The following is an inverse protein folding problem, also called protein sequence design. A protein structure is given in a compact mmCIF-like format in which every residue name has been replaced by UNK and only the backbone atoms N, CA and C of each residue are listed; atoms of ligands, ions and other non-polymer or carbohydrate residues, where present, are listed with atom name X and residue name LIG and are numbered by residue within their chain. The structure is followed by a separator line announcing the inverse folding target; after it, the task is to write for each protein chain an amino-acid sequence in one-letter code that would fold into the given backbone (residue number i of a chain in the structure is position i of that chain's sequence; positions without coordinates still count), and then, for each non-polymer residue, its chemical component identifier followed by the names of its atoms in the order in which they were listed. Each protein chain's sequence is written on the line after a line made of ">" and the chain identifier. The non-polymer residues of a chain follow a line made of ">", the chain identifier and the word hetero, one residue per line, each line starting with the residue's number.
data_IF_182223955683
#
_entry.id   IF_182223955683
#
_cell.length_a   1.000
_cell.length_b   1.000
_cell.length_c   1.000
_cell.angle_alpha   90.00
_cell.angle_beta   90.00
_cell.angle_gamma   90.00
#
_symmetry.space_group_name_H-M   'P 1'
#
loop_
_entity.id
_entity.type
_entity.pdbx_description
1 polymer ?
#
# COMPACT_ATOMS: atom_id res chain seq x y z
N UNK A 1 -18.34 14.42 -40.24
CA UNK A 1 -18.32 14.82 -38.89
C UNK A 1 -16.60 14.88 -38.26
N UNK A 2 -16.29 15.74 -37.43
CA UNK A 2 -14.83 15.74 -37.61
C UNK A 2 -14.99 15.03 -36.13
N UNK A 3 -14.33 13.80 -35.59
CA UNK A 3 -13.71 13.00 -34.59
C UNK A 3 -13.45 14.00 -33.49
N UNK A 4 -14.12 13.90 -32.62
CA UNK A 4 -13.35 14.35 -31.23
C UNK A 4 -11.72 14.21 -31.13
N UNK A 5 -11.09 14.87 -31.47
CA UNK A 5 -9.70 15.08 -31.12
C UNK A 5 -9.21 15.97 -29.62
N UNK A 6 -9.16 15.17 -28.30
CA UNK A 6 -8.71 15.66 -27.36
C UNK A 6 -8.88 14.41 -26.06
N UNK A 7 -7.61 13.69 -26.59
CA UNK A 7 -7.37 12.69 -24.98
C UNK A 7 -6.95 13.78 -24.13
N UNK A 8 -7.65 14.31 -23.29
CA UNK A 8 -7.19 14.96 -22.26
C UNK A 8 -6.12 14.19 -21.40
N UNK A 9 -5.26 14.48 -21.61
CA UNK A 9 -4.06 13.67 -20.77
C UNK A 9 -4.40 13.68 -19.11
N UNK A 10 -5.12 12.70 -18.48
CA UNK A 10 -5.05 12.68 -17.28
C UNK A 10 -3.98 13.32 -16.34
N UNK A 11 -4.29 13.74 -15.51
CA UNK A 11 -3.09 14.35 -14.52
C UNK A 11 -2.03 13.08 -14.14
N UNK A 12 -0.94 13.34 -14.28
CA UNK A 12 0.15 11.92 -14.13
C UNK A 12 -0.39 11.94 -12.16
N UNK A 13 -0.56 10.78 -11.68
CA UNK A 13 -1.22 10.31 -10.26
C UNK A 13 0.23 10.88 -9.34
N UNK A 14 -0.59 11.69 -8.50
CA UNK A 14 -0.04 12.15 -7.43
C UNK A 14 0.81 10.71 -6.25
N UNK A 15 -0.22 9.67 -6.32
CA UNK A 15 0.27 8.34 -5.48
C UNK A 15 -0.16 7.79 -6.60
N UNK A 16 1.00 6.65 -6.08
CA UNK A 16 1.29 5.44 -6.79
C UNK A 16 1.30 4.61 -5.52
N UNK A 17 0.31 3.26 -5.08
CA UNK A 17 0.04 2.43 -4.48
C UNK A 17 0.77 0.81 -4.91
N UNK A 18 2.07 0.26 -4.86
CA UNK A 18 2.04 -0.86 -5.02
C UNK A 18 1.23 -1.82 -4.04
N UNK A 19 0.10 -3.11 -4.22
CA UNK A 19 -0.57 -3.96 -3.63
C UNK A 19 -0.28 -5.19 -3.95
N UNK A 20 -0.76 -6.24 -2.63
CA UNK A 20 -0.99 -7.21 -3.30
C UNK A 20 -0.54 -8.52 -2.21
N UNK A 21 -0.18 -9.89 -2.39
CA UNK A 21 0.06 -10.65 -1.26
C UNK A 21 1.63 -10.55 -0.72
N UNK A 22 1.71 -10.89 0.66
CA UNK A 22 3.22 -10.70 1.22
C UNK A 22 3.87 -11.74 0.31
N UNK A 23 5.35 -11.16 0.48
CA UNK A 23 6.27 -12.14 -0.99
C UNK A 23 6.25 -12.10 -2.00
N UNK A 24 4.78 -10.91 -2.80
CA UNK A 24 4.66 -10.74 -4.09
C UNK A 24 5.58 -10.19 -4.98
N UNK A 25 6.44 -9.49 -3.93
CA UNK A 25 7.70 -9.03 -4.74
C UNK A 25 7.67 -7.28 -5.20
N UNK A 26 6.75 -6.73 -4.36
CA UNK A 26 6.59 -5.60 -3.81
C UNK A 26 7.62 -4.60 -3.50
N UNK A 27 8.76 -4.86 -2.37
CA UNK A 27 9.46 -4.32 -2.09
C UNK A 27 10.73 -4.22 -3.36
N UNK A 28 10.65 -5.35 -3.92
CA UNK A 28 11.62 -5.15 -5.27
C UNK A 28 11.71 -4.73 -6.28
N UNK A 29 10.09 -4.29 -7.04
CA UNK A 29 9.65 -3.29 -7.29
C UNK A 29 9.25 -1.87 -7.20
N UNK A 30 9.50 -1.56 -6.14
CA UNK A 30 9.58 -0.41 -5.18
C UNK A 30 11.00 0.20 -5.35
N UNK A 31 11.99 -0.63 -5.09
CA UNK A 31 13.37 -0.30 -5.00
C UNK A 31 13.88 -0.03 -6.25
N UNK A 32 13.35 -0.75 -7.24
CA UNK A 32 13.65 -0.83 -9.16
C UNK A 32 13.10 1.01 -9.25
N UNK A 33 11.57 1.43 -9.40
CA UNK A 33 11.18 2.64 -9.64
C UNK A 33 11.79 3.79 -8.60
N UNK A 34 12.46 3.94 -7.37
CA UNK A 34 12.96 4.06 -6.72
C UNK A 34 14.40 4.63 -7.08
N UNK A 35 15.23 3.27 -8.41
CA UNK A 35 16.26 3.35 -8.28
C UNK A 35 16.00 4.42 -10.12
N UNK A 36 15.25 4.24 -10.43
CA UNK A 36 14.68 5.11 -11.86
C UNK A 36 14.39 4.10 -13.07
N UNK A 37 14.71 3.01 -12.43
CA UNK A 37 14.50 2.22 -13.39
C UNK A 37 12.76 2.58 -14.24
N UNK A 38 12.58 2.65 -15.34
CA UNK A 38 11.64 2.81 -15.71
C UNK A 38 11.46 4.43 -15.98
N UNK A 39 12.31 5.26 -15.82
CA UNK A 39 12.64 6.68 -16.84
C UNK A 39 12.44 7.57 -15.72
N UNK A 40 11.68 7.21 -14.59
CA UNK A 40 10.94 8.29 -13.62
C UNK A 40 11.98 8.03 -12.31
N UNK A 41 12.91 8.54 -11.33
CA UNK A 41 12.88 7.94 -10.31
C UNK A 41 12.03 8.56 -9.27
N UNK A 42 11.11 7.44 -8.76
CA UNK A 42 9.84 7.65 -7.83
C UNK A 42 10.34 8.13 -6.42
N UNK A 43 9.63 8.89 -5.28
CA UNK A 43 10.09 9.05 -4.18
C UNK A 43 9.33 8.55 -3.39
N UNK A 44 9.46 7.81 -2.39
CA UNK A 44 8.47 6.88 -1.43
C UNK A 44 7.94 7.93 -0.77
N UNK A 45 6.68 7.91 -0.30
CA UNK A 45 5.81 8.57 0.11
C UNK A 45 6.47 9.42 1.62
N UNK A 46 6.82 8.54 2.55
CA UNK A 46 7.26 8.51 3.71
C UNK A 46 8.61 9.71 3.76
N UNK A 47 9.52 9.39 2.65
CA UNK A 47 10.73 9.70 2.19
C UNK A 47 10.52 11.56 1.70
N UNK A 48 9.81 11.52 1.37
CA UNK A 48 8.76 13.06 0.69
C UNK A 48 8.43 13.82 1.94
N UNK A 49 7.73 13.39 2.97
CA UNK A 49 6.72 13.91 3.96
C UNK A 49 8.05 13.98 5.43
N UNK A 50 9.18 13.05 5.24
CA UNK A 50 10.02 13.36 6.00
C UNK A 50 11.22 15.11 5.43
N UNK A 51 11.38 14.50 4.34
CA UNK A 51 11.77 15.57 3.81
C UNK A 51 11.45 17.06 4.19
N UNK A 52 10.12 17.55 3.70
CA UNK A 52 9.31 18.43 3.76
C UNK A 52 8.98 18.83 5.26
N UNK A 53 9.30 18.08 5.96
CA UNK A 53 9.02 18.39 7.43
C UNK A 53 10.87 18.67 8.17
N UNK A 54 11.78 18.96 7.28
CA UNK A 54 12.99 19.34 7.62
C UNK A 54 14.00 18.06 8.14
N UNK A 55 13.60 16.98 8.22
CA UNK A 55 13.76 15.53 8.97
C UNK A 55 14.29 14.57 8.36
N UNK A 56 14.76 15.30 6.64
CA UNK A 56 15.64 14.27 5.82
C UNK A 56 17.05 13.91 6.33
N UNK A 57 17.39 14.02 7.73
CA UNK A 57 18.75 13.92 8.44
C UNK A 57 18.33 12.77 8.67
N UNK A 58 17.28 11.88 9.45
CA UNK A 58 17.16 11.10 10.17
C UNK A 58 17.67 9.39 9.40
N UNK A 59 18.54 9.44 9.27
CA UNK A 59 19.00 8.19 8.22
C UNK A 59 18.79 6.59 8.98
N UNK A 60 19.48 6.39 10.52
CA UNK A 60 18.94 5.52 11.41
C UNK A 60 17.28 5.03 11.38
N UNK A 61 17.67 3.39 10.57
CA UNK A 61 16.10 2.85 10.45
C UNK A 61 15.13 2.97 11.46
N UNK A 62 15.80 2.73 12.98
CA UNK A 62 15.01 3.03 14.30
C UNK A 62 14.24 4.37 14.29
N UNK A 63 15.15 5.60 13.96
CA UNK A 63 14.40 6.84 14.16
C UNK A 63 13.76 6.96 12.99
N UNK A 64 13.65 6.99 11.93
CA UNK A 64 13.23 7.45 11.21
C UNK A 64 11.42 6.68 11.01
N UNK A 65 11.70 4.99 11.73
CA UNK A 65 10.35 4.47 11.77
C UNK A 65 9.57 5.02 12.77
N UNK A 66 10.38 5.73 14.00
CA UNK A 66 9.40 6.55 14.89
C UNK A 66 8.89 7.48 14.60
N UNK A 67 9.86 8.05 13.83
CA UNK A 67 9.52 9.64 13.67
C UNK A 67 8.03 9.80 12.52
N UNK A 68 8.01 8.41 11.42
CA UNK A 68 6.79 7.90 10.97
C UNK A 68 5.74 7.95 11.27
N UNK A 69 5.83 7.02 12.39
CA UNK A 69 4.45 6.90 12.96
C UNK A 69 4.09 7.69 14.26
N UNK A 70 5.12 8.62 14.45
CA UNK A 70 4.21 9.63 15.50
C UNK A 70 3.90 11.11 14.28
N UNK A 71 4.47 10.91 13.39
CA UNK A 71 3.53 12.16 12.07
C UNK A 71 2.61 11.38 11.55
N UNK A 72 2.54 10.07 11.50
CA UNK A 72 1.44 9.81 10.69
C UNK A 72 0.10 9.43 11.98
N UNK A 73 0.51 9.38 13.76
CA UNK A 73 -0.66 9.91 14.61
C UNK A 73 -0.98 11.00 14.61
N UNK A 74 -0.14 12.23 14.28
CA UNK A 74 -0.56 13.18 14.18
C UNK A 74 -1.31 13.40 13.48
N UNK A 75 -1.35 12.83 11.93
CA UNK A 75 -1.91 12.98 10.35
C UNK A 75 -3.05 12.28 10.82
N UNK A 76 -3.31 11.21 11.36
CA UNK A 76 -4.76 11.09 11.91
C UNK A 76 -5.69 11.72 11.77
N UNK A 77 -5.11 12.58 12.96
CA UNK A 77 -6.27 13.89 13.67
C UNK A 77 -6.43 14.91 12.92
N UNK A 78 -5.53 15.47 12.02
CA UNK A 78 -5.77 16.28 10.51
C UNK A 78 -6.60 15.99 9.76
N UNK A 79 -6.65 14.16 9.48
CA UNK A 79 -7.03 13.49 8.20
C UNK A 79 -8.48 13.11 8.72
N UNK A 80 -9.00 13.00 10.28
CA UNK A 80 -10.17 12.11 10.58
C UNK A 80 -11.20 12.56 9.84
N UNK A 81 -11.64 13.73 9.42
CA UNK A 81 -12.93 14.07 8.77
C UNK A 81 -12.98 13.17 7.64
N UNK A 82 -11.89 13.22 6.59
CA UNK A 82 -11.49 12.56 5.80
C UNK A 82 -11.92 11.05 5.90
N UNK A 83 -10.66 10.63 6.46
CA UNK A 83 -9.96 8.88 7.08
C UNK A 83 -11.55 8.09 7.89
N UNK A 84 -12.49 8.85 8.58
CA UNK A 84 -13.04 8.33 9.97
C UNK A 84 -13.54 7.16 9.49
N UNK A 85 -13.71 7.06 8.49
CA UNK A 85 -14.53 5.63 7.91
C UNK A 85 -13.82 4.78 7.96
N UNK A 86 -12.46 4.75 7.74
CA UNK A 86 -11.71 3.74 7.36
C UNK A 86 -10.85 3.59 8.85
N UNK A 87 -10.93 4.14 9.69
CA UNK A 87 -9.75 4.36 10.86
C UNK A 87 -11.02 4.13 12.01
N UNK A 88 -12.51 4.13 11.55
CA UNK A 88 -12.83 3.25 12.09
C UNK A 88 -13.26 1.72 12.33
N UNK A 89 -13.35 1.82 11.10
CA UNK A 89 -13.32 0.05 10.06
C UNK A 89 -11.89 -0.68 10.94
N UNK A 90 -10.88 -0.22 10.60
CA UNK A 90 -9.45 -0.53 10.69
C UNK A 90 -9.56 -0.90 12.55
N UNK A 91 -10.18 0.04 13.65
CA UNK A 91 -10.07 -0.05 14.97
C UNK A 91 -11.49 -1.51 15.29
N UNK A 92 -12.21 -1.48 14.54
CA UNK A 92 -13.34 -2.35 14.92
C UNK A 92 -12.46 -4.03 14.34
N UNK A 93 -12.29 -4.02 12.90
CA UNK A 93 -11.47 -5.45 12.78
C UNK A 93 -9.97 -5.73 13.44
N UNK A 94 -9.54 -4.65 13.79
CA UNK A 94 -8.55 -5.13 15.04
C UNK A 94 -8.93 -5.61 16.26
N UNK A 95 -10.04 -4.90 16.79
CA UNK A 95 -10.64 -5.62 18.10
C UNK A 95 -11.46 -7.00 17.88
N UNK A 96 -11.94 -7.07 16.61
CA UNK A 96 -13.14 -8.15 16.38
C UNK A 96 -12.47 -9.19 15.84
N UNK A 97 -10.61 -9.60 15.62
CA UNK A 97 -10.20 -10.53 14.85
C UNK A 97 -9.89 -11.26 15.91
N UNK A 98 -10.13 -12.74 15.79
CA UNK A 98 -9.28 -13.85 16.59
C UNK A 98 -7.89 -14.01 15.98
N UNK A 99 -7.33 -12.91 16.34
CA UNK A 99 -5.86 -13.27 16.08
C UNK A 99 -5.23 -13.64 16.65
N UNK A 100 -4.70 -14.73 16.95
CA UNK A 100 -3.77 -15.61 17.05
C UNK A 100 -2.51 -14.57 17.70
N UNK A 101 -2.44 -13.92 19.04
CA UNK A 101 -1.35 -12.88 19.78
C UNK A 101 -2.00 -11.89 20.68
N UNK A 102 -0.58 -11.43 21.13
CA UNK A 102 -0.76 -10.36 22.17
C UNK A 102 -1.07 -8.60 21.36
N UNK A 103 -2.00 -8.79 22.31
CA UNK A 103 -2.84 -7.02 22.31
C UNK A 103 -1.36 -5.76 21.39
N UNK A 104 -0.27 -6.28 21.43
CA UNK A 104 0.84 -5.94 20.94
C UNK A 104 0.75 -5.76 19.37
N UNK A 105 0.44 -6.85 18.94
CA UNK A 105 0.65 -7.29 17.23
C UNK A 105 -1.33 -6.96 16.96
N UNK A 106 -2.08 -6.71 17.60
CA UNK A 106 -3.39 -5.67 16.98
C UNK A 106 -3.09 -4.55 16.88
N UNK A 107 -2.47 -3.85 18.51
CA UNK A 107 -2.24 -2.79 18.17
C UNK A 107 -0.74 -2.12 17.20
N UNK A 108 -0.12 -2.95 16.96
CA UNK A 108 0.89 -2.63 15.51
C UNK A 108 -0.02 -2.95 14.47
N UNK A 109 -0.40 -4.33 13.87
CA UNK A 109 -2.23 -3.66 12.69
C UNK A 109 -2.23 -2.38 12.46
N UNK A 110 -3.31 -2.08 13.65
CA UNK A 110 -3.88 -1.16 13.55
C UNK A 110 -3.51 0.59 13.50
N UNK A 111 -2.04 0.62 14.09
CA UNK A 111 -1.01 1.39 13.73
C UNK A 111 -0.93 1.73 12.66
N UNK A 112 -0.07 0.33 11.78
CA UNK A 112 -0.10 0.59 10.13
C UNK A 112 -0.88 0.95 9.26
N UNK A 113 -2.33 0.75 9.72
CA UNK A 113 -3.23 0.67 8.97
C UNK A 113 -3.76 1.96 8.66
N UNK A 114 -3.49 2.72 10.31
CA UNK A 114 -3.93 4.15 10.77
C UNK A 114 -2.46 5.10 9.78
N UNK A 115 -1.45 4.54 9.42
CA UNK A 115 -0.38 5.37 8.48
C UNK A 115 -0.50 5.06 7.27
N UNK A 116 -0.71 3.82 7.25
CA UNK A 116 -0.86 4.17 5.52
C UNK A 116 -1.77 5.25 5.06
N UNK A 117 -3.29 5.22 5.53
CA UNK A 117 -4.15 6.08 5.08
C UNK A 117 -4.19 7.53 5.80
N UNK A 118 -3.43 7.95 6.67
CA UNK A 118 -2.94 9.28 7.13
C UNK A 118 -2.06 9.35 6.35
N UNK A 119 -1.05 9.04 5.64
CA UNK A 119 -0.12 9.47 4.58
C UNK A 119 -0.70 9.46 3.17
N UNK A 120 -1.26 8.56 2.96
CA UNK A 120 -2.24 8.85 1.33
C UNK A 120 -3.02 10.09 1.71
N UNK A 121 -3.72 10.36 2.66
CA UNK A 121 -5.06 11.41 2.46
C UNK A 121 -4.11 13.01 2.67
N UNK A 122 -2.53 12.52 3.62
CA UNK A 122 -1.99 13.86 3.64
C UNK A 122 -0.69 14.13 2.26
N UNK A 123 -0.41 12.94 1.44
CA UNK A 123 0.50 13.03 0.23
C UNK A 123 -0.10 14.31 -0.65
N UNK A 124 -1.25 14.68 -0.67
CA UNK A 124 -1.43 16.26 -1.66
C UNK A 124 -0.92 16.97 -0.59
N UNK A 125 -0.54 17.59 0.08
CA UNK A 125 -0.17 18.68 1.00
C UNK A 125 1.60 18.53 1.10
N UNK A 126 2.20 17.27 0.51
CA UNK A 126 3.50 17.46 0.67
C UNK A 126 4.54 17.15 -0.45
N UNK A 127 3.81 16.56 -1.41
CA UNK A 127 3.99 16.29 -2.81
C UNK A 127 4.37 17.41 -3.88
N UNK A 128 5.09 17.57 -4.84
CA UNK A 128 5.29 18.39 -5.97
C UNK A 128 4.09 18.79 -6.93
N UNK A 129 3.83 19.66 -7.29
CA UNK A 129 3.76 19.71 -8.88
C UNK A 129 3.69 18.98 -9.49
N UNK A 130 3.22 17.61 -10.45
CA UNK A 130 3.90 16.79 -11.36
C UNK A 130 4.66 16.06 -10.41
N UNK A 131 4.72 15.70 -9.27
CA UNK A 131 5.65 14.61 -8.36
C UNK A 131 4.70 13.44 -8.20
N UNK A 132 4.96 12.01 -8.61
CA UNK A 132 4.34 11.20 -8.26
C UNK A 132 4.89 10.62 -6.95
N UNK A 133 4.51 10.27 -5.97
CA UNK A 133 4.56 9.70 -4.67
C UNK A 133 4.36 8.14 -4.77
N UNK A 134 5.53 7.16 -4.41
CA UNK A 134 5.43 5.96 -4.15
C UNK A 134 4.80 5.55 -2.97
N UNK A 135 4.05 4.33 -2.71
CA UNK A 135 3.40 4.16 -1.80
C UNK A 135 3.43 2.76 -1.55
N UNK A 136 4.28 1.41 -0.62
CA UNK A 136 5.06 0.32 -0.78
C UNK A 136 3.84 -0.73 0.32
N UNK A 137 3.62 0.21 1.14
CA UNK A 137 2.71 -0.24 2.47
C UNK A 137 1.44 0.92 2.29
N UNK A 138 0.33 0.74 1.18
CA UNK A 138 -0.51 2.05 1.02
C UNK A 138 -2.02 1.18 1.95
N UNK A 139 -3.03 2.62 1.60
CA UNK A 139 -4.57 1.87 2.07
C UNK A 139 -4.71 0.52 1.87
N UNK A 140 -4.96 0.25 0.54
CA UNK A 140 -4.96 -1.73 -0.28
C UNK A 140 -4.02 -2.27 0.22
N UNK A 141 -3.16 -2.17 0.79
CA UNK A 141 -2.08 -3.07 1.39
C UNK A 141 -2.45 -3.26 2.80
N UNK A 142 -3.48 -2.94 3.77
CA UNK A 142 -3.97 -2.87 4.85
C UNK A 142 -4.56 -4.13 5.08
N UNK A 143 -5.36 -4.30 3.92
CA UNK A 143 -6.53 -5.41 3.40
C UNK A 143 -5.47 -7.02 4.37
N UNK A 144 -4.37 -7.27 3.93
CA UNK A 144 -3.34 -8.09 4.38
C UNK A 144 -3.10 -8.12 5.61
N UNK A 145 -2.94 -6.55 6.31
CA UNK A 145 -3.36 -6.58 7.93
C UNK A 145 -4.48 -7.00 8.63
N UNK A 146 -5.35 -6.78 8.18
CA UNK A 146 -7.09 -6.20 8.71
C UNK A 146 -7.77 -7.54 8.66
N UNK A 147 -7.33 -8.34 6.88
CA UNK A 147 -8.44 -9.10 6.21
C UNK A 147 -8.27 -10.65 6.64
N UNK A 148 -6.67 -10.66 6.44
CA UNK A 148 -5.90 -12.04 5.74
C UNK A 148 -5.46 -12.46 8.06
N UNK A 149 -6.09 -13.60 7.52
CA UNK A 149 -5.85 -14.65 9.00
C UNK A 149 -5.27 -16.00 8.33
N UNK A 150 -4.57 -16.74 9.28
CA UNK A 150 -3.88 -17.95 8.84
C UNK A 150 -5.19 -18.84 9.82
N UNK A 151 -6.01 -18.65 10.25
CA UNK A 151 -6.90 -19.45 11.09
C UNK A 151 -8.49 -19.51 10.56
N UNK A 152 -8.76 -18.37 9.79
CA UNK A 152 -10.29 -18.15 9.42
C UNK A 152 -10.24 -17.32 7.95
N UNK A 153 -11.23 -18.05 7.34
CA UNK A 153 -11.24 -17.19 5.97
C UNK A 153 -11.53 -16.07 6.21
N UNK A 154 -11.09 -15.29 4.93
CA UNK A 154 -11.64 -13.90 4.45
C UNK A 154 -12.84 -13.78 5.15
N UNK A 155 -13.72 -12.81 5.88
CA UNK A 155 -15.22 -12.63 5.53
C UNK A 155 -15.51 -11.42 4.90
N UNK A 156 -15.89 -12.17 3.63
CA UNK A 156 -16.71 -11.40 2.44
C UNK A 156 -17.50 -9.54 2.77
N UNK A 157 -18.25 -9.97 3.77
CA UNK A 157 -19.12 -8.38 4.84
C UNK A 157 -17.51 -8.15 4.98
N UNK A 158 -16.46 -8.11 5.52
CA UNK A 158 -15.35 -7.66 5.90
C UNK A 158 -15.11 -6.72 4.73
N UNK A 159 -14.37 -7.35 3.83
CA UNK A 159 -13.67 -7.06 2.82
C UNK A 159 -14.94 -6.20 2.10
N UNK A 160 -15.82 -6.42 1.76
CA UNK A 160 -17.02 -5.14 1.37
C UNK A 160 -16.85 -3.99 2.15
N UNK A 161 -16.98 -4.20 3.26
CA UNK A 161 -17.10 -2.77 4.14
C UNK A 161 -15.46 -2.12 4.45
N UNK A 162 -14.81 -3.06 3.62
CA UNK A 162 -13.46 -2.40 3.82
C UNK A 162 -13.48 -1.75 2.33
N UNK A 163 -13.74 -2.17 0.97
CA UNK A 163 -13.78 -1.74 -0.17
C UNK A 163 -14.31 -0.11 -0.21
N UNK A 164 -15.46 -0.17 0.65
CA UNK A 164 -16.48 0.92 0.61
C UNK A 164 -16.10 1.87 1.53
N UNK A 165 -14.80 1.75 2.14
CA UNK A 165 -14.15 2.95 3.31
C UNK A 165 -12.59 3.23 3.20
N UNK A 166 -12.16 2.43 2.14
CA UNK A 166 -10.74 2.48 1.98
C UNK A 166 -10.27 4.00 1.02
N UNK A 167 -9.54 4.56 1.75
CA UNK A 167 -9.16 5.36 0.67
C UNK A 167 -7.73 5.63 -0.42
N UNK A 168 -8.59 5.63 -1.61
CA UNK A 168 -8.29 5.05 -2.53
C UNK A 168 -6.79 5.65 -2.90
N UNK A 169 -5.81 5.35 -4.19
CA UNK A 169 -4.86 5.80 -4.70
C UNK A 169 -4.90 6.64 -5.66
N UNK A 170 -4.27 7.50 -6.39
CA UNK A 170 -4.48 8.25 -7.75
C UNK A 170 -4.30 6.79 -8.92
N UNK A 171 -3.28 5.97 -8.50
CA UNK A 171 -2.28 4.96 -9.43
C UNK A 171 -2.44 4.03 -8.53
N UNK A 172 -2.57 2.38 -9.11
CA UNK A 172 -2.24 1.14 -8.05
C UNK A 172 -1.96 0.24 -9.08
N UNK A 173 -0.83 -0.16 -8.36
CA UNK A 173 -0.16 -1.36 -9.45
C UNK A 173 -0.29 -3.14 -8.40
N UNK A 174 -1.27 -4.21 -8.90
CA UNK A 174 -1.33 -5.23 -8.38
C UNK A 174 0.08 -6.13 -8.47
N UNK A 175 0.61 -6.27 -7.52
CA UNK A 175 2.17 -7.26 -8.12
C UNK A 175 2.04 -8.64 -7.24
N UNK A 176 1.66 -9.73 -7.87
CA UNK A 176 1.48 -10.36 -7.34
C UNK A 176 3.27 -11.81 -8.08
N UNK A 177 2.84 -12.97 -7.59
CA UNK A 177 3.47 -14.41 -8.11
C UNK A 177 2.56 -15.29 -7.71
N UNK A 178 2.94 -16.80 -8.51
CA UNK A 178 2.33 -17.90 -8.47
C UNK A 178 2.25 -18.42 -6.79
N UNK A 179 0.82 -18.97 -6.74
CA UNK A 179 0.89 -19.57 -5.32
C UNK A 179 1.92 -20.21 -4.72
N UNK A 180 2.40 -21.23 -5.86
CA UNK A 180 3.54 -21.94 -5.47
C UNK A 180 4.80 -21.12 -4.93
N UNK A 181 4.71 -20.51 -5.70
CA UNK A 181 5.94 -19.24 -5.39
C UNK A 181 6.21 -18.84 -4.14
N UNK A 182 4.70 -18.00 -3.82
CA UNK A 182 4.37 -17.19 -2.35
C UNK A 182 4.71 -18.18 -1.66
N UNK A 183 3.79 -19.62 -1.51
CA UNK A 183 3.81 -20.49 -0.11
C UNK A 183 5.36 -20.67 0.10
N UNK A 184 6.53 -20.96 -0.85
CA UNK A 184 8.00 -20.56 -0.90
C UNK A 184 8.33 -19.57 -0.11
N UNK A 185 8.72 -18.61 -0.85
CA UNK A 185 8.95 -17.47 -0.24
C UNK A 185 8.64 -16.89 1.17
N UNK A 186 7.35 -17.45 1.60
CA UNK A 186 6.36 -17.02 3.28
C UNK A 186 7.75 -18.15 4.02
N UNK A 187 7.63 -19.18 3.86
CA UNK A 187 8.84 -20.69 4.12
C UNK A 187 9.23 -19.94 4.46
N UNK A 188 10.31 -19.47 3.57
CA UNK A 188 11.53 -19.03 3.60
C UNK A 188 12.11 -18.11 4.58
N UNK A 189 11.00 -17.16 4.26
CA UNK A 189 11.10 -15.54 5.04
C UNK A 189 10.32 -16.09 6.72
N UNK A 190 10.32 -16.66 7.34
CA UNK A 190 9.26 -16.81 8.65
C UNK A 190 8.75 -15.73 8.76
N UNK A 191 7.71 -16.06 7.98
CA UNK A 191 6.18 -14.81 8.96
C UNK A 191 5.77 -14.81 9.78
N UNK A 192 5.70 -13.95 10.30
CA UNK A 192 5.58 -13.44 11.92
C UNK A 192 3.88 -14.20 12.22
N UNK A 193 2.97 -13.96 11.31
CA UNK A 193 1.96 -14.57 11.68
C UNK A 193 1.81 -15.89 10.98
N UNK A 194 2.74 -17.02 10.09
CA UNK A 194 2.53 -18.15 10.28
C UNK A 194 3.59 -19.22 10.88
N UNK A 195 3.13 -19.95 11.48
CA UNK A 195 3.78 -20.91 12.20
C UNK A 195 5.05 -21.40 11.23
N UNK A 196 6.39 -21.10 12.27
CA UNK A 196 7.63 -21.29 11.22
C UNK A 196 7.50 -22.70 11.33
N UNK A 197 7.60 -23.12 9.26
CA UNK A 197 8.15 -24.32 8.68
C UNK A 197 6.76 -24.95 8.52
N UNK A 198 5.65 -24.38 8.83
CA UNK A 198 4.27 -24.64 8.71
C UNK A 198 4.11 -24.62 6.89
N UNK A 199 3.86 -25.63 6.20
CA UNK A 199 3.65 -25.63 4.86
C UNK A 199 2.58 -25.06 4.41
N UNK A 200 1.79 -25.68 5.15
CA UNK A 200 0.16 -26.00 5.56
C UNK A 200 -0.64 -24.54 6.06
N UNK A 201 -0.20 -24.20 6.91
CA UNK A 201 -0.30 -22.92 7.24
C UNK A 201 -0.21 -21.49 6.43
N UNK A 202 1.31 -21.79 5.50
CA UNK A 202 1.81 -21.16 4.12
C UNK A 202 0.62 -21.04 3.40
N UNK A 203 0.36 -22.22 3.05
CA UNK A 203 -0.25 -22.22 1.94
C UNK A 203 -1.94 -21.70 2.05
N UNK A 204 -2.49 -21.70 3.17
CA UNK A 204 -3.73 -21.30 4.02
C UNK A 204 -3.69 -19.58 3.85
N UNK A 205 -2.79 -19.68 4.55
CA UNK A 205 -2.75 -18.00 4.51
C UNK A 205 -2.25 -16.90 2.93
N UNK A 206 -1.63 -17.91 2.24
CA UNK A 206 -1.26 -17.16 0.63
C UNK A 206 -2.98 -17.41 0.00
N UNK A 207 -3.03 -18.42 -0.09
CA UNK A 207 -4.69 -18.61 -0.28
C UNK A 207 -5.76 -17.64 0.21
N UNK A 208 -5.80 -17.02 1.05
CA UNK A 208 -6.44 -16.28 1.93
C UNK A 208 -6.55 -14.92 1.66
N UNK A 209 -4.97 -14.52 0.90
CA UNK A 209 -4.37 -13.65 0.10
C UNK A 209 -4.66 -12.92 -0.70
N UNK A 210 -4.10 -13.85 -1.82
CA UNK A 210 -4.88 -14.56 -2.93
C UNK A 210 -6.29 -13.84 -3.48
N UNK A 211 -6.91 -14.58 -2.29
CA UNK A 211 -8.56 -14.41 -2.65
C UNK A 211 -9.23 -12.61 -2.17
N UNK A 212 -8.43 -12.14 -1.50
CA UNK A 212 -8.75 -10.70 -0.46
C UNK A 212 -8.04 -10.27 -1.40
N UNK A 213 -6.59 -9.68 -2.20
CA UNK A 213 -6.19 -9.19 -3.49
C UNK A 213 -7.00 -8.93 -4.54
N UNK A 214 -7.19 -10.51 -5.14
CA UNK A 214 -7.82 -10.46 -6.20
C UNK A 214 -9.03 -10.03 -6.22
N UNK A 215 -10.33 -9.97 -4.93
CA UNK A 215 -11.40 -9.25 -4.87
C UNK A 215 -11.08 -7.52 -4.78
N UNK A 216 -10.35 -7.26 -4.14
CA UNK A 216 -9.77 -5.28 -4.58
C UNK A 216 -9.42 -5.13 -6.00
N UNK A 217 -8.52 -6.23 -6.46
CA UNK A 217 -8.28 -5.68 -7.91
C UNK A 217 -9.34 -5.70 -8.83
N UNK A 218 -10.36 -6.67 -8.12
CA UNK A 218 -11.48 -7.14 -9.68
C UNK A 218 -12.52 -5.57 -9.44
N UNK A 219 -12.23 -4.51 -8.01
CA UNK A 219 -13.41 -3.64 -7.58
C UNK A 219 -13.43 -2.81 -8.64
N UNK A 220 -14.53 -2.39 -9.48
CA UNK A 220 -14.29 -1.24 -10.45
C UNK A 220 -13.65 0.10 -9.92
N UNK A 221 -13.95 0.35 -8.95
CA UNK A 221 -13.23 1.61 -8.43
C UNK A 221 -11.65 1.59 -8.29
N UNK A 222 -10.95 0.45 -8.14
CA UNK A 222 -9.66 0.06 -8.19
C UNK A 222 -8.90 -0.39 -9.77
N UNK A 223 -9.69 -1.64 -10.37
CA UNK A 223 -9.75 -1.33 -11.50
C UNK A 223 -9.15 -0.50 -12.24
N UNK A 224 -10.09 0.61 -12.38
CA UNK A 224 -9.83 2.32 -13.12
C UNK A 224 -8.86 2.54 -12.42
N UNK A 225 -7.99 1.90 -11.50
CA UNK A 225 -6.68 2.82 -11.32
C UNK A 225 -5.33 1.62 -11.73
N UNK A 226 -5.90 0.83 -11.94
CA UNK A 226 -4.97 -0.17 -12.31
C UNK A 226 -3.38 -0.16 -13.27
N UNK A 227 -2.39 -0.10 -12.68
CA UNK A 227 -1.50 0.02 -14.17
C UNK A 227 -0.57 -1.42 -14.34
N UNK A 228 -0.36 -1.95 -14.80
CA UNK A 228 0.14 -2.95 -15.37
C UNK A 228 1.90 -2.69 -14.56
N UNK A 229 3.00 -3.25 -13.71
CA UNK A 229 3.95 -3.59 -13.03
C UNK A 229 4.58 -2.97 -14.02
N UNK A 230 4.76 -3.75 -14.99
CA UNK A 230 5.46 -4.11 -16.19
C UNK A 230 5.64 -2.56 -17.40
N UNK A 231 4.55 -1.66 -16.99
CA UNK A 231 3.88 -0.68 -17.73
C UNK A 231 4.84 0.24 -16.74
N UNK A 232 5.11 0.40 -15.53
CA UNK A 232 6.01 1.24 -14.80
C UNK A 232 7.13 1.59 -14.68
N UNK A 233 7.79 0.03 -15.33
CA UNK A 233 8.99 0.27 -15.47
C UNK A 233 9.48 0.29 -17.21
N UNK A 234 8.55 0.33 -18.22
CA UNK A 234 8.51 0.53 -19.32
C UNK A 234 9.06 1.94 -19.73
N UNK A 235 7.99 2.97 -18.77
CA UNK A 235 7.73 4.51 -19.38
C UNK A 235 9.09 4.75 -19.72
N UNK A 236 8.73 5.57 -20.86
CA UNK A 236 10.16 6.64 -20.99
C UNK A 236 10.25 7.61 -19.49
N UNK A 237 11.59 7.83 -20.06
CA UNK A 237 11.81 9.20 -18.74
C UNK A 237 11.29 10.45 -18.78
N UNK A 238 10.62 11.13 -17.69
CA UNK A 238 9.80 12.14 -17.77
C UNK A 238 10.97 13.62 -18.21
N UNK A 239 10.64 13.63 -19.97
CA UNK A 239 11.60 14.76 -20.82
C UNK A 239 11.06 16.10 -19.57
N UNK A 240 12.20 16.08 -18.15
CA UNK A 240 12.32 17.53 -17.44
C UNK A 240 13.00 18.76 -19.05
N UNK A 241 12.17 19.16 -19.40
CA UNK A 241 11.70 20.57 -20.18
C UNK A 241 12.79 21.36 -19.71
N UNK A 242 13.85 21.91 -19.47
CA UNK A 242 14.04 22.91 -18.48
C UNK A 242 13.48 23.95 -18.89
N UNK A 243 12.64 24.94 -18.06
CA UNK A 243 12.21 26.21 -18.44
C UNK A 243 13.78 27.00 -17.46
N UNK A 244 14.85 27.29 -18.79
CA UNK A 244 15.59 28.33 -18.90
C UNK A 244 15.22 29.24 -18.67
#
# INVERSE_FOLDING_TARGET
>A
MPLPSDSEARPAPRVLELFGPSSGGKSSLAARLVAGEGGAALALAEDRLLARLGLGWARGHGLRTLLVHVIAAAGVLVTWREGRSFYRFAAAEALRGAWPGSCRLRVSLLRNAWKAASLRLLAPRFASPGETLLMDEGPLQTANYLLVHTRAAPSPAALEAFLRVVPLPDAAAYVSASEHELVERTLARTHPRVPAGSREASARFVAHALTVFERIAAEPRVRERLLAPEALLAAPPATHEACA
#
